data_IF_935488614220
#
_entry.id   IF_935488614220
#
_cell.length_a   1.000
_cell.length_b   1.000
_cell.length_c   1.000
_cell.angle_alpha   90.00
_cell.angle_beta   90.00
_cell.angle_gamma   90.00
#
_symmetry.space_group_name_H-M   'P 1'
#
loop_
_entity.id
_entity.type
_entity.pdbx_description
1 polymer ?
#
# COMPACT_ATOMS: atom_id res chain seq x y z
N UNK A 1 0.09 -9.72 -0.89
CA UNK A 1 -0.74 -9.86 -0.49
C UNK A 1 -2.42 -10.25 -0.79
N UNK A 2 -3.41 -10.21 -0.15
CA UNK A 2 -4.57 -10.71 -0.36
C UNK A 2 -5.24 -10.23 -1.98
N UNK A 3 -5.20 -8.30 -1.96
CA UNK A 3 -5.52 -7.45 -3.47
C UNK A 3 -4.63 -8.79 -4.57
N UNK A 4 -3.40 -8.57 -4.37
CA UNK A 4 -2.47 -9.50 -5.37
C UNK A 4 -3.01 -10.56 -5.78
N UNK A 5 -3.87 -11.83 -4.91
CA UNK A 5 -4.22 -12.85 -4.83
C UNK A 5 -5.36 -13.38 -5.94
N UNK A 6 -6.60 -12.40 -5.14
CA UNK A 6 -7.48 -11.32 -6.05
C UNK A 6 -7.74 -10.81 -7.08
N UNK A 7 -6.80 -10.67 -7.35
CA UNK A 7 -6.45 -9.66 -8.60
C UNK A 7 -5.79 -10.09 -9.84
N UNK A 8 -4.78 -11.07 -9.23
CA UNK A 8 -4.08 -11.69 -10.31
C UNK A 8 -3.99 -13.25 -10.27
N UNK A 9 -3.95 -13.91 -9.05
CA UNK A 9 -3.67 -15.17 -9.05
C UNK A 9 -5.18 -16.03 -8.60
N UNK A 10 -6.07 -15.37 -8.38
CA UNK A 10 -7.06 -16.39 -8.43
C UNK A 10 -7.80 -17.27 -9.51
N UNK A 11 -7.87 -18.27 -10.04
CA UNK A 11 -8.07 -18.60 -11.30
C UNK A 11 -9.38 -18.33 -11.54
N UNK A 12 -10.14 -18.01 -11.01
CA UNK A 12 -11.72 -17.19 -11.36
C UNK A 12 -11.75 -16.20 -10.98
N UNK A 13 -12.16 -14.91 -11.63
CA UNK A 13 -12.49 -13.74 -11.18
C UNK A 13 -13.55 -13.55 -9.76
N UNK A 14 -13.44 -13.04 -9.16
CA UNK A 14 -14.26 -13.02 -7.74
C UNK A 14 -14.33 -11.78 -7.21
N UNK A 15 -15.43 -10.96 -7.81
CA UNK A 15 -15.73 -9.50 -7.58
C UNK A 15 -15.64 -8.95 -6.05
N UNK A 16 -16.38 -9.45 -5.26
CA UNK A 16 -16.72 -9.29 -3.77
C UNK A 16 -15.48 -9.10 -2.79
N UNK A 17 -14.48 -10.24 -2.79
CA UNK A 17 -13.05 -9.94 -2.40
C UNK A 17 -12.54 -9.04 -3.03
N UNK A 18 -12.41 -9.33 -4.07
CA UNK A 18 -11.47 -8.48 -5.06
C UNK A 18 -11.29 -7.13 -5.06
N UNK A 19 -12.91 -6.57 -5.11
CA UNK A 19 -13.14 -5.14 -4.93
C UNK A 19 -12.86 -4.55 -3.12
N UNK A 20 -13.25 -5.67 -2.20
CA UNK A 20 -12.87 -5.27 -0.75
C UNK A 20 -11.45 -5.14 -0.48
N UNK A 21 -10.19 -5.80 -1.07
CA UNK A 21 -8.61 -6.00 -0.71
C UNK A 21 -8.44 -4.67 -2.10
N UNK A 22 -8.90 -4.28 -2.96
CA UNK A 22 -8.42 -3.35 -3.57
C UNK A 22 -8.86 -1.88 -3.04
N UNK A 23 -10.29 -1.53 -2.69
CA UNK A 23 -10.35 -0.91 -1.63
C UNK A 23 -9.51 -0.07 -0.60
N UNK A 24 -9.66 -1.88 0.23
CA UNK A 24 -8.87 -1.65 1.78
C UNK A 24 -7.31 -1.00 1.12
N UNK A 25 -6.46 -1.89 0.18
CA UNK A 25 -4.99 -0.98 -0.45
C UNK A 25 -5.04 -0.07 -0.57
N UNK A 26 -6.06 0.76 -1.59
CA UNK A 26 -6.12 2.13 -1.52
C UNK A 26 -6.43 2.91 -0.74
N UNK A 27 -6.92 2.32 0.44
CA UNK A 27 -6.94 3.11 2.30
C UNK A 27 -5.57 2.99 2.42
N UNK A 28 -4.62 1.89 2.75
CA UNK A 28 -3.56 1.66 2.64
C UNK A 28 -2.32 2.69 2.23
N UNK A 29 -2.79 3.26 0.80
CA UNK A 29 -1.82 4.23 0.85
C UNK A 29 -2.31 5.75 1.00
N UNK A 30 -3.54 6.06 1.04
CA UNK A 30 -3.70 7.01 1.65
C UNK A 30 -3.27 7.42 3.43
N UNK A 31 -3.50 6.51 3.87
CA UNK A 31 -2.61 6.36 4.96
C UNK A 31 -1.16 6.97 5.59
N UNK A 32 -0.58 6.26 4.37
CA UNK A 32 1.29 6.28 3.85
C UNK A 32 0.81 7.21 3.78
N UNK A 33 0.79 8.52 2.52
CA UNK A 33 0.80 9.69 1.98
C UNK A 33 0.37 10.23 3.25
N UNK A 34 -0.86 10.29 4.03
CA UNK A 34 -0.99 11.40 4.74
C UNK A 34 -0.34 11.26 5.68
N UNK A 35 0.24 10.39 6.21
CA UNK A 35 1.47 9.96 7.23
C UNK A 35 3.19 11.35 6.85
N UNK A 36 3.10 10.94 5.05
CA UNK A 36 4.65 11.31 4.96
C UNK A 36 4.00 12.48 4.43
N UNK A 37 3.12 13.48 4.26
CA UNK A 37 2.70 14.80 3.99
C UNK A 37 3.82 15.70 4.46
N UNK A 38 4.32 15.67 5.72
CA UNK A 38 4.98 16.64 6.92
C UNK A 38 6.24 16.06 7.21
N UNK A 39 6.85 14.65 6.63
CA UNK A 39 7.41 13.46 7.45
C UNK A 39 8.30 13.17 6.22
N UNK A 40 9.90 12.61 6.94
CA UNK A 40 10.01 11.92 5.86
C UNK A 40 10.34 10.50 6.15
N UNK A 41 9.94 10.17 7.50
CA UNK A 41 9.98 8.49 7.38
C UNK A 41 8.34 8.49 8.09
N UNK A 42 8.47 7.07 8.43
CA UNK A 42 6.90 6.72 8.79
C UNK A 42 6.83 6.51 10.39
N UNK A 43 8.19 6.57 11.06
CA UNK A 43 7.75 6.27 12.42
C UNK A 43 9.30 7.92 13.26
N UNK A 44 9.13 7.34 14.75
CA UNK A 44 9.99 9.08 15.55
C UNK A 44 9.01 10.00 15.33
N UNK A 45 10.00 11.07 15.79
CA UNK A 45 9.68 12.33 16.32
C UNK A 45 10.17 13.76 15.21
N UNK A 46 9.37 14.24 15.45
CA UNK A 46 9.58 15.13 14.19
C UNK A 46 9.43 14.57 12.79
N UNK A 47 10.10 15.17 12.06
CA UNK A 47 10.40 14.64 10.58
C UNK A 47 10.99 13.08 10.47
N UNK A 48 10.91 12.54 11.21
CA UNK A 48 10.77 10.77 11.95
C UNK A 48 12.42 10.07 11.82
N UNK A 49 12.44 8.81 12.15
CA UNK A 49 13.48 8.07 11.52
C UNK A 49 13.53 7.21 10.80
N UNK A 50 14.77 6.79 9.92
CA UNK A 50 14.80 5.68 9.44
C UNK A 50 14.36 4.16 10.47
N UNK A 51 13.73 2.80 9.51
CA UNK A 51 13.52 1.92 10.30
C UNK A 51 13.36 1.17 9.76
N UNK A 52 13.12 -0.28 10.35
CA UNK A 52 12.40 -1.64 10.35
C UNK A 52 10.89 -1.23 9.31
N UNK A 53 10.03 -0.38 9.88
CA UNK A 53 9.10 -0.02 9.54
C UNK A 53 8.72 0.81 8.40
N UNK A 54 9.46 1.50 7.87
CA UNK A 54 9.56 2.17 6.57
C UNK A 54 10.35 1.29 5.48
N UNK A 55 11.28 0.41 6.10
CA UNK A 55 11.42 -0.71 5.11
C UNK A 55 10.72 -1.15 4.76
N UNK A 56 10.01 -2.10 5.61
CA UNK A 56 8.76 -3.42 5.13
C UNK A 56 7.72 -2.73 4.45
N UNK A 57 7.63 -1.94 4.94
CA UNK A 57 6.18 -1.10 4.18
C UNK A 57 7.01 -0.70 2.31
N UNK A 58 7.73 -0.46 2.14
CA UNK A 58 9.01 0.30 0.70
C UNK A 58 8.69 -0.88 0.32
N UNK A 59 8.85 -2.20 0.87
CA UNK A 59 8.61 -3.20 -0.44
C UNK A 59 7.72 -3.89 -1.02
N UNK A 60 6.57 -3.36 0.26
CA UNK A 60 4.93 -3.24 -0.58
C UNK A 60 4.64 -2.44 -1.16
N UNK A 61 4.83 -1.09 -0.94
CA UNK A 61 4.38 0.40 -2.11
C UNK A 61 5.28 0.14 -3.21
N UNK A 62 6.75 -0.22 -3.24
CA UNK A 62 7.79 -0.04 -4.64
C UNK A 62 6.90 -1.41 -5.60
N UNK A 63 5.90 -2.26 -4.95
CA UNK A 63 4.88 -3.02 -5.81
C UNK A 63 3.83 -2.97 -5.85
N UNK A 64 3.59 -1.77 -5.93
CA UNK A 64 2.36 -0.96 -6.07
C UNK A 64 1.69 -1.40 -7.22
N UNK A 65 2.12 -1.46 -8.67
CA UNK A 65 2.09 -1.20 -9.94
C UNK A 65 1.40 -2.87 -9.67
N UNK A 66 2.30 -3.71 -9.69
CA UNK A 66 1.86 -5.32 -9.73
C UNK A 66 0.77 -5.43 -8.72
N UNK A 67 -0.01 -4.68 -7.90
CA UNK A 67 -1.41 -4.45 -7.26
C UNK A 67 -2.39 -4.32 -7.89
N UNK A 68 -1.87 -3.30 -9.03
CA UNK A 68 -2.77 -2.50 -9.94
C UNK A 68 -3.04 -1.31 -9.59
N UNK A 69 -2.10 -0.88 -8.58
CA UNK A 69 -2.23 0.50 -7.92
C UNK A 69 -1.05 1.51 -9.23
N UNK A 70 -1.57 2.42 -9.45
CA UNK A 70 -0.81 3.78 -9.94
C UNK A 70 -0.64 5.12 -8.82
N UNK A 71 0.45 5.30 -8.08
CA UNK A 71 1.10 5.84 -6.83
C UNK A 71 0.93 7.58 -7.09
N UNK A 72 0.95 7.73 -8.42
CA UNK A 72 0.68 9.39 -8.34
C UNK A 72 -0.48 9.68 -8.69
N UNK A 73 -1.82 9.27 -7.56
CA UNK A 73 -2.90 9.34 -7.77
C UNK A 73 -3.05 9.19 -6.51
N UNK A 74 -2.55 9.52 -5.50
CA UNK A 74 -2.02 9.58 -3.73
C UNK A 74 -1.84 10.74 -3.38
#
# INVERSE_FOLDING_TARGET
GQANHFFRYAPAEIAYPRDWYQNETRRLYWVLEARLEYRDYLVGRGQGKSGVAGMSTFTWVRCATWAGFDLEKF
#
